data_IF_108496042796
#
_entry.id   IF_108496042796
#
_cell.length_a   1.000
_cell.length_b   1.000
_cell.length_c   1.000
_cell.angle_alpha   90.00
_cell.angle_beta   90.00
_cell.angle_gamma   90.00
#
_symmetry.space_group_name_H-M   'P 1'
#
loop_
_entity.id
_entity.type
_entity.pdbx_description
1 polymer ?
#
# COMPACT_ATOMS: atom_id res chain seq x y z
N UNK A 1 -1.94 -9.26 3.97
CA UNK A 1 -2.16 -7.90 3.59
C UNK A 1 -3.73 -7.25 3.51
N UNK A 2 -4.32 -7.75 1.86
CA UNK A 2 -5.59 -7.11 2.04
C UNK A 2 -6.51 -7.60 3.26
N UNK A 3 -6.52 -8.55 4.13
CA UNK A 3 -7.49 -8.38 5.51
C UNK A 3 -6.96 -6.48 6.33
N UNK A 4 -5.80 -6.60 6.14
CA UNK A 4 -5.02 -5.58 7.00
C UNK A 4 -5.26 -4.00 5.99
N UNK A 5 -5.21 -4.13 4.85
CA UNK A 5 -6.11 -3.57 4.00
C UNK A 5 -7.09 -2.70 4.44
N UNK A 6 -8.38 -3.99 4.03
CA UNK A 6 -9.44 -3.93 4.31
C UNK A 6 -9.77 -3.15 5.82
N UNK A 7 -9.17 -3.71 6.77
CA UNK A 7 -9.43 -3.47 7.86
C UNK A 7 -9.21 -1.74 8.23
N UNK A 8 -7.89 -1.51 7.93
CA UNK A 8 -7.50 -0.28 8.01
C UNK A 8 -8.61 1.01 6.79
N UNK A 9 -9.34 0.69 5.85
CA UNK A 9 -10.06 0.96 5.09
C UNK A 9 -11.56 1.13 5.54
N UNK A 10 -12.09 -0.04 6.27
CA UNK A 10 -13.01 -0.15 7.28
C UNK A 10 -13.41 0.48 8.07
N UNK A 11 -12.25 1.29 9.09
CA UNK A 11 -11.99 2.29 9.79
C UNK A 11 -12.06 3.69 8.95
N UNK A 12 -11.85 3.69 7.99
CA UNK A 12 -11.46 5.32 7.23
C UNK A 12 -12.84 5.55 6.42
N UNK A 13 -13.84 4.44 6.00
CA UNK A 13 -14.89 4.63 5.06
C UNK A 13 -15.52 5.79 5.69
N UNK A 14 -16.15 5.66 6.95
CA UNK A 14 -17.60 6.76 7.13
C UNK A 14 -16.74 8.03 7.23
N UNK A 15 -15.48 8.16 6.80
CA UNK A 15 -14.79 9.97 7.08
C UNK A 15 -14.97 10.49 5.76
N UNK A 16 -14.51 9.21 4.63
CA UNK A 16 -14.16 8.77 3.08
C UNK A 16 -14.62 10.54 2.37
N UNK A 17 -16.17 11.24 2.42
CA UNK A 17 -16.41 12.07 2.00
C UNK A 17 -15.83 13.50 2.33
N UNK A 18 -15.40 13.57 3.96
CA UNK A 18 -15.10 15.07 4.71
C UNK A 18 -13.96 14.73 3.73
N UNK A 19 -13.09 13.32 3.95
CA UNK A 19 -11.23 13.37 3.89
C UNK A 19 -11.34 14.12 2.22
N UNK A 20 -12.17 13.54 1.51
CA UNK A 20 -12.59 13.97 0.37
C UNK A 20 -12.60 15.44 -0.04
N UNK A 21 -13.42 16.34 0.79
CA UNK A 21 -13.45 17.73 0.75
C UNK A 21 -12.66 18.36 1.44
N UNK A 22 -11.34 17.56 2.36
CA UNK A 22 -10.53 18.30 2.76
C UNK A 22 -9.46 18.72 1.51
N UNK A 23 -8.91 17.45 1.36
CA UNK A 23 -8.30 17.52 0.13
C UNK A 23 -8.78 18.40 -1.22
N UNK A 24 -10.03 18.48 -1.53
CA UNK A 24 -10.37 19.72 -2.65
C UNK A 24 -10.08 20.51 -1.99
N UNK A 25 -10.41 21.57 -0.57
CA UNK A 25 -10.36 22.54 -0.28
C UNK A 25 -8.82 23.19 -0.20
N UNK A 26 -8.22 22.50 0.68
CA UNK A 26 -6.53 22.62 0.78
C UNK A 26 -5.97 22.42 -0.64
N UNK A 27 -6.31 21.60 -2.10
CA UNK A 27 -5.39 21.51 -3.37
C UNK A 27 -6.14 22.79 -4.27
N UNK A 28 -7.38 23.17 -3.92
CA UNK A 28 -8.51 24.09 -4.40
C UNK A 28 -7.47 25.89 -4.67
N UNK A 29 -6.74 25.90 -3.68
CA UNK A 29 -6.30 27.05 -3.82
C UNK A 29 -4.90 26.99 -4.85
N UNK A 30 -5.05 28.27 -5.60
CA UNK A 30 -4.30 28.90 -6.66
C UNK A 30 -2.99 29.37 -6.04
N UNK A 31 -2.65 28.78 -4.48
CA UNK A 31 -1.04 29.26 -3.89
C UNK A 31 0.00 28.58 -4.50
N UNK A 32 0.76 29.45 -5.65
CA UNK A 32 1.79 28.80 -6.40
C UNK A 32 2.94 28.77 -5.71
N UNK A 33 2.95 28.93 -4.09
CA UNK A 33 4.04 29.05 -3.15
C UNK A 33 3.86 27.63 -2.06
N UNK A 34 2.47 27.42 -1.92
CA UNK A 34 2.57 26.53 -0.95
C UNK A 34 1.98 24.51 -1.59
N UNK A 35 3.22 23.91 -1.32
CA UNK A 35 2.68 22.17 -1.60
C UNK A 35 1.45 22.00 -0.56
N UNK A 36 0.30 21.69 -1.75
CA UNK A 36 -1.12 21.05 -1.46
C UNK A 36 -0.60 19.66 -0.53
N UNK A 37 -2.09 19.62 -0.04
CA UNK A 37 -2.18 18.40 0.97
C UNK A 37 -2.01 17.20 0.36
N UNK A 38 -1.37 16.19 0.74
CA UNK A 38 -0.64 15.03 -0.23
C UNK A 38 -1.40 13.92 0.98
N UNK A 39 -2.43 12.92 0.73
CA UNK A 39 -2.51 11.77 1.16
C UNK A 39 -2.32 10.67 0.59
N UNK A 40 -1.97 9.89 1.59
CA UNK A 40 -1.06 8.29 1.18
C UNK A 40 -1.80 7.22 2.23
N UNK A 41 -1.80 5.95 0.98
CA UNK A 41 -1.84 4.39 1.80
C UNK A 41 -0.42 3.79 1.65
N UNK A 42 0.10 3.51 2.90
CA UNK A 42 1.55 3.51 3.01
C UNK A 42 1.31 2.06 3.28
N UNK A 43 2.05 1.22 2.24
CA UNK A 43 1.86 -0.46 2.64
C UNK A 43 3.43 -0.41 2.42
N UNK A 44 4.35 -1.32 3.92
CA UNK A 44 5.29 -1.20 4.02
C UNK A 44 5.26 -3.55 4.21
N UNK A 45 6.03 -3.93 3.53
CA UNK A 45 6.69 -5.22 3.59
C UNK A 45 8.00 -5.00 3.72
N UNK A 46 8.45 -6.26 4.31
CA UNK A 46 9.81 -6.99 4.79
C UNK A 46 9.94 -8.44 5.10
N UNK A 47 10.96 -8.58 4.14
CA UNK A 47 11.03 -10.22 3.25
C UNK A 47 12.15 -10.76 4.28
N UNK A 48 12.13 -11.89 5.17
CA UNK A 48 12.68 -12.76 5.67
C UNK A 48 13.23 -14.00 4.92
N UNK A 49 14.85 -14.21 4.63
CA UNK A 49 15.03 -15.92 4.46
C UNK A 49 14.67 -16.75 4.69
N UNK A 50 13.95 -16.67 6.06
CA UNK A 50 13.05 -17.65 6.71
C UNK A 50 11.77 -17.62 5.91
N UNK A 51 11.39 -17.09 5.52
CA UNK A 51 9.70 -16.90 5.18
C UNK A 51 9.70 -17.70 3.41
N UNK A 52 10.95 -17.51 2.29
CA UNK A 52 11.57 -17.76 1.51
C UNK A 52 11.61 -19.26 1.49
N UNK A 53 12.11 -19.96 2.68
CA UNK A 53 12.07 -21.72 2.37
C UNK A 53 10.87 -22.03 3.24
N UNK A 54 9.56 -21.52 3.75
CA UNK A 54 8.61 -22.41 4.60
C UNK A 54 7.65 -22.52 3.13
N UNK A 55 7.70 -21.79 1.97
CA UNK A 55 6.67 -21.54 0.84
C UNK A 55 7.58 -22.61 -0.31
N UNK A 56 8.91 -23.30 -0.34
CA UNK A 56 9.51 -23.99 -1.33
C UNK A 56 9.11 -24.96 -1.15
N UNK A 57 7.80 -25.44 -0.54
CA UNK A 57 6.73 -26.68 -0.91
C UNK A 57 6.33 -26.56 -2.45
N UNK A 58 6.98 -26.88 -3.14
CA UNK A 58 6.66 -27.00 -4.76
C UNK A 58 5.23 -26.92 -4.67
N UNK A 59 4.65 -25.42 -5.80
CA UNK A 59 3.15 -25.26 -5.93
C UNK A 59 2.57 -26.01 -6.75
N UNK A 60 1.39 -26.35 -6.69
CA UNK A 60 0.78 -27.45 -7.47
C UNK A 60 -0.41 -26.60 -8.58
N UNK A 61 0.11 -27.21 -9.49
CA UNK A 61 0.24 -26.55 -11.04
C UNK A 61 -1.67 -25.62 -10.92
N UNK A 62 -1.94 -24.66 -10.70
CA UNK A 62 -2.91 -23.83 -10.59
C UNK A 62 -3.31 -22.71 -9.70
N UNK A 63 -2.52 -22.88 -8.91
CA UNK A 63 -2.35 -21.27 -8.03
C UNK A 63 -0.76 -20.06 -8.22
N UNK A 64 -0.14 -19.88 -9.57
CA UNK A 64 0.33 -19.28 -9.68
C UNK A 64 -0.02 -17.42 -9.72
N UNK A 65 -0.40 -17.35 -8.73
CA UNK A 65 -1.03 -16.12 -8.70
C UNK A 65 0.45 -15.34 -7.92
N UNK A 66 1.02 -14.10 -8.65
CA UNK A 66 2.18 -13.36 -8.44
C UNK A 66 2.34 -13.18 -6.86
N UNK A 67 3.18 -14.60 -6.47
CA UNK A 67 3.93 -14.13 -4.80
C UNK A 67 4.33 -12.65 -4.42
N UNK A 68 3.73 -12.23 -5.39
CA UNK A 68 4.39 -10.42 -5.04
C UNK A 68 3.21 -9.70 -5.63
N UNK A 69 2.09 -10.17 -6.45
CA UNK A 69 0.99 -9.42 -7.06
C UNK A 69 0.11 -9.09 -5.82
N UNK A 70 -0.25 -7.91 -5.72
CA UNK A 70 -1.18 -6.91 -4.59
C UNK A 70 -2.64 -7.09 -5.52
N UNK A 71 -3.57 -7.29 -4.71
CA UNK A 71 -4.87 -7.88 -4.90
C UNK A 71 -5.92 -6.51 -4.29
N UNK A 72 -5.88 -5.46 -5.16
CA UNK A 72 -7.32 -4.09 -4.30
C UNK A 72 -8.73 -4.88 -4.40
N UNK A 73 -9.35 -4.55 -3.49
CA UNK A 73 -10.70 -4.60 -4.65
C UNK A 73 -11.49 -3.34 -4.64
N UNK A 74 -13.29 -3.58 -5.40
CA UNK A 74 -13.09 -2.54 -6.29
C UNK A 74 -13.36 -0.97 -5.13
N UNK A 75 -13.52 -1.40 -3.79
CA UNK A 75 -14.21 -0.68 -2.86
C UNK A 75 -12.89 0.52 -2.11
N UNK A 76 -11.62 -0.53 -2.24
CA UNK A 76 -10.44 0.33 -1.68
C UNK A 76 -10.05 1.10 -3.36
N UNK A 77 -9.98 0.59 -4.30
CA UNK A 77 -9.88 1.51 -5.68
C UNK A 77 -10.75 2.88 -5.26
N UNK A 78 -11.84 2.59 -5.44
CA UNK A 78 -13.24 3.78 -4.88
C UNK A 78 -12.50 4.62 -3.88
N UNK A 79 -11.81 4.49 -2.93
CA UNK A 79 -11.90 5.05 -1.66
C UNK A 79 -10.74 5.99 -1.94
N UNK A 80 -9.43 5.18 -2.53
CA UNK A 80 -8.43 5.99 -2.94
C UNK A 80 -8.97 7.06 -3.77
N UNK A 81 -9.44 6.90 -5.06
CA UNK A 81 -9.80 7.66 -5.67
C UNK A 81 -10.79 8.94 -5.42
N UNK A 82 -11.82 8.61 -4.54
CA UNK A 82 -12.57 9.57 -3.62
C UNK A 82 -12.09 10.56 -2.78
N UNK A 83 -10.69 10.51 -2.24
CA UNK A 83 -9.77 10.89 -1.15
C UNK A 83 -8.45 11.63 -2.17
N UNK A 84 -8.50 11.13 -3.64
CA UNK A 84 -7.23 11.43 -3.84
C UNK A 84 -5.69 10.93 -3.58
N UNK A 85 -6.05 9.74 -2.53
CA UNK A 85 -4.96 9.55 -1.93
C UNK A 85 -4.23 8.67 -2.85
N UNK A 86 -2.67 8.32 -2.77
CA UNK A 86 -1.89 7.77 -3.67
C UNK A 86 -1.89 6.28 -2.67
N UNK A 87 -1.81 5.21 -3.07
CA UNK A 87 -1.21 4.13 -2.77
C UNK A 87 0.58 3.86 -2.61
N UNK A 88 1.08 4.04 -1.85
CA UNK A 88 2.58 3.90 -1.37
C UNK A 88 3.03 2.24 -1.25
N UNK A 89 3.87 1.96 -1.76
CA UNK A 89 4.22 0.20 -1.62
C UNK A 89 5.69 0.25 -1.31
N UNK A 90 6.32 0.19 -0.19
CA UNK A 90 7.73 -0.04 0.11
C UNK A 90 7.82 -1.94 0.50
N UNK A 91 8.83 -1.81 -0.34
CA UNK A 91 9.72 -3.66 -0.16
C UNK A 91 11.23 -3.01 0.43
N UNK A 92 11.61 -3.74 1.19
CA UNK A 92 12.56 -4.40 1.84
C UNK A 92 12.77 -5.71 1.98
N UNK A 93 14.10 -5.97 1.24
CA UNK A 93 15.07 -7.43 2.02
C UNK A 93 15.72 -6.98 2.95
N UNK A 94 15.46 -8.07 3.92
CA UNK A 94 15.89 -7.70 5.42
C UNK A 94 17.35 -8.94 5.46
N UNK A 95 17.43 -9.62 4.51
CA UNK A 95 18.55 -10.47 4.37
C UNK A 95 19.91 -9.82 4.62
N UNK A 96 20.47 -10.23 5.49
CA UNK A 96 21.56 -9.88 5.85
C UNK A 96 22.42 -9.76 4.54
N UNK A 97 22.88 -8.59 4.33
CA UNK A 97 23.58 -8.56 3.24
C UNK A 97 25.46 -8.76 4.10
N UNK A 98 25.77 -10.07 2.70
CA UNK A 98 27.26 -10.41 3.34
C UNK A 98 27.94 -9.03 3.23
N UNK A 99 28.33 -8.76 4.47
CA UNK A 99 29.65 -7.64 4.56
C UNK A 99 30.58 -8.71 3.79
N UNK A 100 31.25 -8.31 2.81
CA UNK A 100 32.59 -9.04 2.47
C UNK A 100 33.57 -7.49 2.15
N UNK A 101 33.92 -7.98 3.35
CA UNK A 101 35.19 -7.64 3.66
C UNK A 101 36.11 -7.79 3.01
N UNK A 102 36.49 -7.32 2.13
CA UNK A 102 38.00 -7.01 1.18
C UNK A 102 39.33 -6.41 2.11
#
# INVERSE_FOLDING_TARGET
MDEQIACALGRLRPQTDRIAELMRQFNSAEDEGEPGLEARLEVVRYFNEDEQQQEAGQPQEGERHNLFGWALDREAIEFLAATGAYLDVDEYDMTPGTRTVG
#
